data_IF_968049141747
#
_entry.id   IF_968049141747
#
_cell.length_a   1.000
_cell.length_b   1.000
_cell.length_c   1.000
_cell.angle_alpha   90.00
_cell.angle_beta   90.00
_cell.angle_gamma   90.00
#
_symmetry.space_group_name_H-M   'P 1'
#
loop_
_entity.id
_entity.type
_entity.pdbx_description
1 polymer ?
#
# COMPACT_ATOMS: atom_id res chain seq x y z
N UNK A 1 -17.79 -11.54 0.89
CA UNK A 1 -17.54 -10.31 1.31
C UNK A 1 -16.62 -9.41 0.51
N UNK A 2 -16.88 -8.40 0.26
CA UNK A 2 -16.14 -7.54 0.32
C UNK A 2 -15.95 -6.16 1.13
N UNK A 3 -15.29 -5.56 1.31
CA UNK A 3 -14.95 -4.45 2.06
C UNK A 3 -14.20 -3.27 0.91
N UNK A 4 -15.23 -2.43 0.72
CA UNK A 4 -14.86 -1.01 -0.15
C UNK A 4 -14.45 0.18 0.62
N UNK A 5 -13.02 0.29 0.23
CA UNK A 5 -13.07 1.70 1.07
C UNK A 5 -11.77 2.50 0.04
N UNK A 6 -12.02 3.59 -0.13
CA UNK A 6 -10.77 4.59 -0.94
C UNK A 6 -9.37 4.40 -0.11
N UNK A 7 -9.15 4.13 1.35
CA UNK A 7 -8.35 4.03 2.02
C UNK A 7 -7.86 3.07 2.78
N UNK A 8 -6.72 2.36 3.09
CA UNK A 8 -6.07 1.33 3.66
C UNK A 8 -5.20 1.16 4.68
N UNK A 9 -5.33 2.20 5.68
CA UNK A 9 -3.97 2.36 6.51
C UNK A 9 -3.68 1.36 7.34
N UNK A 10 -2.98 0.51 6.07
CA UNK A 10 -2.34 -1.17 7.04
C UNK A 10 -1.09 -0.96 8.10
N UNK A 11 -0.21 0.13 7.52
CA UNK A 11 1.12 0.33 7.84
C UNK A 11 2.18 -0.84 7.59
N UNK A 12 3.41 -0.92 8.39
CA UNK A 12 4.47 -1.43 8.44
C UNK A 12 3.61 -3.27 7.97
N UNK A 13 4.15 -4.48 7.43
CA UNK A 13 3.31 -5.96 7.20
C UNK A 13 4.38 -6.89 7.77
N UNK A 14 5.72 -5.93 7.58
CA UNK A 14 6.74 -7.44 8.03
C UNK A 14 6.67 -7.82 9.42
N UNK A 15 6.19 -7.31 10.60
CA UNK A 15 6.46 -7.99 11.83
C UNK A 15 4.66 -8.39 11.88
N UNK A 16 3.55 -7.46 11.74
CA UNK A 16 2.15 -7.87 11.74
C UNK A 16 2.44 -8.93 11.26
N UNK A 17 2.96 -9.87 10.14
CA UNK A 17 2.80 -11.16 9.39
C UNK A 17 3.55 -11.96 10.10
N UNK A 18 4.64 -12.15 10.19
CA UNK A 18 5.61 -12.59 11.58
C UNK A 18 4.89 -12.80 12.67
N UNK A 19 4.21 -11.76 13.47
CA UNK A 19 3.29 -12.19 14.68
C UNK A 19 1.97 -13.04 14.46
N UNK A 20 1.45 -12.76 13.38
CA UNK A 20 0.34 -13.46 12.89
C UNK A 20 0.10 -14.80 12.30
N UNK A 21 1.71 -15.39 11.41
CA UNK A 21 2.09 -16.50 11.77
C UNK A 21 2.79 -17.24 12.26
N UNK A 22 3.00 -16.85 13.50
CA UNK A 22 3.49 -17.15 15.18
C UNK A 22 4.93 -17.19 15.18
N UNK A 23 5.17 -16.81 14.15
CA UNK A 23 7.04 -17.41 13.42
C UNK A 23 8.11 -15.69 14.09
N UNK A 24 7.28 -14.47 14.45
CA UNK A 24 8.61 -13.77 14.60
C UNK A 24 9.79 -14.04 16.17
N UNK A 25 9.08 -14.72 16.87
CA UNK A 25 10.49 -14.97 18.23
C UNK A 25 11.30 -15.98 17.20
N UNK A 26 10.53 -16.98 16.25
CA UNK A 26 11.97 -17.73 16.04
C UNK A 26 12.72 -17.10 15.21
N UNK A 27 12.07 -15.73 13.75
CA UNK A 27 12.58 -15.82 12.80
C UNK A 27 13.68 -14.08 13.32
N UNK A 28 13.11 -13.55 14.62
CA UNK A 28 14.16 -12.98 15.64
C UNK A 28 15.24 -13.51 16.15
N UNK A 29 15.33 -14.67 16.66
CA UNK A 29 16.29 -15.24 17.18
C UNK A 29 17.11 -15.94 16.15
N UNK A 30 16.69 -15.89 15.22
CA UNK A 30 17.50 -16.56 13.80
C UNK A 30 18.60 -15.75 13.30
N UNK A 31 17.58 -14.57 12.98
CA UNK A 31 18.48 -13.01 13.07
C UNK A 31 19.44 -12.53 14.01
N UNK A 32 19.23 -12.65 15.09
CA UNK A 32 20.02 -12.94 16.32
C UNK A 32 21.24 -12.93 16.09
N UNK A 33 21.44 -14.42 15.94
CA UNK A 33 22.28 -15.44 15.60
C UNK A 33 23.45 -15.12 14.87
N UNK A 34 22.54 -15.03 13.59
CA UNK A 34 23.33 -14.20 12.38
C UNK A 34 24.10 -12.47 12.85
N UNK A 35 23.68 -11.87 13.72
CA UNK A 35 24.51 -10.72 14.11
C UNK A 35 23.29 -9.81 13.38
N UNK A 36 22.52 -9.96 13.44
CA UNK A 36 20.94 -9.08 12.85
C UNK A 36 20.05 -8.97 13.71
N UNK A 37 19.54 -7.57 14.07
CA UNK A 37 18.67 -7.27 14.66
C UNK A 37 17.37 -6.96 14.11
N UNK A 38 16.22 -7.57 13.89
CA UNK A 38 14.81 -7.33 13.50
C UNK A 38 14.30 -6.18 13.81
N UNK A 39 14.57 -5.32 14.65
CA UNK A 39 14.14 -3.87 14.19
C UNK A 39 15.10 -3.19 13.24
N UNK A 40 15.75 -3.29 13.32
CA UNK A 40 17.04 -2.44 11.96
C UNK A 40 16.42 -2.73 10.85
N UNK A 41 15.98 -3.80 10.79
CA UNK A 41 14.93 -4.76 9.18
C UNK A 41 13.74 -4.24 9.43
N UNK A 42 13.09 -4.52 10.39
CA UNK A 42 12.08 -3.44 10.01
C UNK A 42 11.70 -1.80 9.65
N UNK A 43 13.31 -1.19 9.94
CA UNK A 43 13.27 0.11 9.53
C UNK A 43 13.77 0.55 8.00
N UNK A 44 13.81 -0.56 7.08
CA UNK A 44 14.04 -0.80 5.88
C UNK A 44 12.62 -0.52 5.32
N UNK A 45 11.80 -1.58 5.88
CA UNK A 45 10.37 -1.31 4.89
C UNK A 45 9.38 -0.28 4.97
N UNK A 46 9.91 0.13 3.84
CA UNK A 46 8.66 1.42 3.56
C UNK A 46 7.06 1.13 3.67
N UNK A 47 6.31 1.76 4.24
CA UNK A 47 5.36 1.99 5.03
C UNK A 47 3.99 2.37 3.81
N UNK A 48 2.97 1.40 3.39
CA UNK A 48 2.15 1.50 1.93
C UNK A 48 1.24 2.51 2.33
N UNK A 49 1.71 3.48 1.87
CA UNK A 49 0.70 4.86 1.96
C UNK A 49 -0.52 4.83 0.99
N UNK A 50 -1.33 3.88 1.41
CA UNK A 50 -2.91 3.52 1.13
C UNK A 50 -4.13 4.45 1.79
N UNK A 51 -3.41 5.21 2.83
CA UNK A 51 -4.31 5.88 3.68
C UNK A 51 -3.91 6.77 4.54
N UNK A 52 -4.42 7.68 5.47
CA UNK A 52 -3.58 9.07 6.30
C UNK A 52 -4.40 8.75 7.48
N UNK A 53 -6.06 8.65 7.47
CA UNK A 53 -6.44 8.72 9.06
C UNK A 53 -7.93 7.60 9.39
N UNK A 54 -8.59 8.40 10.17
CA UNK A 54 -9.46 7.33 10.49
C UNK A 54 -10.29 6.07 9.71
N UNK A 55 -10.53 6.61 8.52
CA UNK A 55 -11.10 6.05 7.10
C UNK A 55 -10.72 4.72 7.01
N UNK A 56 -8.69 5.59 6.46
CA UNK A 56 -8.21 4.06 6.08
C UNK A 56 -8.02 3.05 7.41
N UNK A 57 -7.54 3.33 8.59
CA UNK A 57 -7.51 2.67 9.80
C UNK A 57 -8.41 1.95 10.15
N UNK A 58 -10.01 2.20 10.38
CA UNK A 58 -10.69 1.17 10.31
C UNK A 58 -11.22 0.31 9.13
N UNK A 59 -10.55 0.76 7.79
CA UNK A 59 -11.19 -0.19 7.10
C UNK A 59 -9.74 -1.37 7.23
N UNK A 60 -8.45 -0.91 7.37
CA UNK A 60 -7.41 -1.73 7.87
C UNK A 60 -7.72 -2.87 9.06
N UNK A 61 -7.86 -2.22 10.12
CA UNK A 61 -8.71 -3.38 11.14
C UNK A 61 -10.21 -4.36 10.95
N UNK A 62 -10.67 -3.77 10.22
CA UNK A 62 -11.66 -4.53 9.33
C UNK A 62 -11.35 -5.83 8.60
N UNK A 63 -10.37 -5.65 7.33
CA UNK A 63 -9.82 -6.75 6.82
C UNK A 63 -9.16 -7.79 7.81
N UNK A 64 -8.14 -7.08 8.58
CA UNK A 64 -7.58 -8.07 9.49
C UNK A 64 -7.77 -8.90 10.50
N UNK A 65 -9.18 -8.41 11.07
CA UNK A 65 -10.48 -9.09 11.59
C UNK A 65 -11.00 -10.31 10.82
N UNK A 66 -11.29 -9.80 9.80
CA UNK A 66 -12.04 -10.41 8.83
C UNK A 66 -11.01 -11.70 8.16
N UNK A 67 -9.93 -11.57 8.24
CA UNK A 67 -9.19 -12.32 7.93
C UNK A 67 -8.31 -13.92 8.97
N UNK A 68 -8.44 -12.63 10.35
CA UNK A 68 -8.26 -13.38 12.01
C UNK A 68 -9.51 -14.66 11.90
N UNK A 69 -10.40 -14.08 11.41
CA UNK A 69 -11.93 -15.02 12.02
C UNK A 69 -12.35 -15.84 11.24
N UNK A 70 -11.52 -16.10 9.61
CA UNK A 70 -11.21 -17.14 8.73
C UNK A 70 -12.53 -17.00 7.71
N UNK A 71 -12.85 -15.63 7.58
CA UNK A 71 -14.37 -15.04 6.97
C UNK A 71 -13.68 -15.13 5.50
N UNK A 72 -14.79 -15.85 4.37
CA UNK A 72 -14.15 -15.29 3.16
C UNK A 72 -14.37 -13.78 2.94
N UNK A 73 -13.11 -13.13 3.05
CA UNK A 73 -13.73 -11.40 2.71
C UNK A 73 -12.22 -10.82 2.49
N UNK A 74 -12.96 -9.96 1.15
CA UNK A 74 -11.35 -9.45 0.66
C UNK A 74 -11.88 -7.70 0.60
N UNK A 75 -10.86 -6.72 0.59
CA UNK A 75 -10.71 -5.51 0.66
C UNK A 75 -10.51 -5.01 -0.75
N UNK A 76 -11.22 -3.77 -1.23
CA UNK A 76 -11.05 -3.27 -2.44
C UNK A 76 -10.73 -1.98 -2.08
N UNK A 77 -9.98 -1.23 -2.90
CA UNK A 77 -9.32 -0.01 -2.53
C UNK A 77 -8.71 0.59 -4.32
N UNK A 78 -7.96 1.67 -3.92
CA UNK A 78 -7.06 2.56 -5.07
C UNK A 78 -5.87 2.35 -4.50
N UNK A 79 -4.69 2.19 -5.71
CA UNK A 79 -3.23 2.19 -5.28
C UNK A 79 -2.93 3.25 -5.69
N UNK A 80 -2.61 3.80 -4.47
CA UNK A 80 -2.02 5.30 -4.17
C UNK A 80 -0.28 5.60 -4.34
N UNK A 81 0.41 5.55 -5.53
CA UNK A 81 1.38 6.15 -5.83
C UNK A 81 2.33 7.47 -4.34
N UNK A 82 1.64 8.45 -4.30
CA UNK A 82 1.88 9.53 -3.46
C UNK A 82 0.79 9.67 -1.94
N UNK A 83 0.62 8.73 -1.70
CA UNK A 83 -1.01 9.18 -0.53
C UNK A 83 -0.17 9.67 0.63
N UNK A 84 0.92 9.66 0.80
CA UNK A 84 1.74 10.40 2.08
C UNK A 84 3.23 11.22 1.62
N UNK A 85 3.63 12.35 2.27
CA UNK A 85 4.45 13.14 1.92
C UNK A 85 5.61 13.44 2.79
N UNK A 86 6.98 12.94 2.42
CA UNK A 86 8.02 13.04 3.55
C UNK A 86 8.23 14.34 3.53
N UNK A 87 8.26 14.67 5.04
CA UNK A 87 8.24 16.12 5.92
C UNK A 87 10.27 16.44 6.01
N UNK A 88 10.26 17.72 5.24
CA UNK A 88 11.90 18.29 5.46
C UNK A 88 12.03 19.29 5.92
N UNK A 89 12.85 19.38 5.75
CA UNK A 89 13.28 21.49 6.68
C UNK A 89 15.01 21.79 5.41
N UNK A 90 14.02 22.62 4.96
CA UNK A 90 14.66 23.22 3.89
C UNK A 90 14.95 25.19 4.13
N UNK A 91 15.81 25.74 3.95
CA UNK A 91 15.93 26.63 4.58
C UNK A 91 15.30 27.52 5.82
N UNK A 92 15.59 26.59 6.97
CA UNK A 92 15.19 26.51 8.36
C UNK A 92 13.31 26.43 8.35
N UNK A 93 12.50 26.28 7.22
CA UNK A 93 11.29 25.61 7.22
C UNK A 93 11.00 24.42 6.80
N UNK A 94 9.53 23.90 7.58
CA UNK A 94 9.12 22.76 6.90
C UNK A 94 8.71 22.68 5.85
N UNK A 95 8.94 21.89 4.91
CA UNK A 95 8.53 21.66 3.12
C UNK A 95 8.21 20.00 3.49
N UNK A 96 7.88 19.59 2.23
CA UNK A 96 6.81 18.08 2.14
C UNK A 96 7.91 18.18 0.66
N UNK A 97 8.26 16.32 0.16
CA UNK A 97 8.46 15.74 -0.85
C UNK A 97 8.02 14.55 -0.89
N UNK A 98 7.86 14.47 -2.38
CA UNK A 98 6.69 13.11 -2.74
C UNK A 98 7.87 11.88 -1.81
N UNK A 99 6.71 11.12 -1.14
CA UNK A 99 7.43 9.61 -0.80
C UNK A 99 7.15 8.40 -1.10
N UNK A 100 7.51 8.52 -2.42
CA UNK A 100 7.01 6.80 -3.32
C UNK A 100 7.50 5.80 -2.49
N UNK A 101 6.17 5.19 -2.21
CA UNK A 101 6.70 3.65 -1.22
C UNK A 101 6.79 2.48 -2.25
N UNK A 102 6.29 2.93 -3.22
CA UNK A 102 6.44 1.64 -4.76
C UNK A 102 7.93 0.95 -5.00
N UNK A 103 8.32 -0.01 -4.51
CA UNK A 103 9.81 -0.39 -4.71
C UNK A 103 9.25 -1.21 -5.54
N UNK A 104 10.61 -2.08 -6.20
CA UNK A 104 11.11 -3.66 -6.71
C UNK A 104 10.35 -4.51 -5.40
N UNK A 105 10.44 -4.09 -4.25
CA UNK A 105 10.73 -4.63 -2.82
C UNK A 105 9.40 -4.29 -2.39
N UNK A 106 8.00 -3.76 -2.67
CA UNK A 106 6.67 -3.91 -2.15
C UNK A 106 6.28 -5.08 -1.84
N UNK A 107 4.79 -5.31 -0.92
CA UNK A 107 4.06 -6.09 -1.22
C UNK A 107 3.41 -6.28 -2.07
N UNK A 108 3.28 -5.39 -2.82
CA UNK A 108 2.43 -5.04 -4.05
C UNK A 108 2.88 -7.05 -4.98
N UNK A 109 1.92 -7.50 -5.46
CA UNK A 109 1.81 -8.63 -6.26
C UNK A 109 1.00 -8.32 -7.94
N UNK A 110 1.61 -7.76 -8.70
CA UNK A 110 1.15 -7.36 -9.96
C UNK A 110 0.06 -8.32 -10.25
N UNK A 111 -1.10 -8.22 -10.87
CA UNK A 111 -1.94 -9.12 -11.28
C UNK A 111 -2.10 -8.91 -12.70
N UNK A 112 -2.37 -10.32 -13.55
CA UNK A 112 -2.95 -9.92 -14.71
C UNK A 112 -4.24 -9.90 -15.24
N UNK A 113 -4.83 -8.93 -14.34
CA UNK A 113 -6.46 -8.42 -14.00
C UNK A 113 -6.15 -6.80 -14.51
N UNK A 114 -7.44 -6.55 -15.56
CA UNK A 114 -7.35 -5.33 -15.88
C UNK A 114 -8.80 -4.83 -16.74
N UNK A 115 -9.20 -4.01 -16.12
CA UNK A 115 -10.59 -2.91 -16.73
C UNK A 115 -10.43 -1.55 -17.20
N UNK A 116 -10.98 -1.82 -17.87
CA UNK A 116 -11.15 -0.64 -19.03
C UNK A 116 -12.67 0.26 -18.52
N UNK A 117 -11.91 0.92 -17.70
CA UNK A 117 -13.47 2.22 -16.97
C UNK A 117 -13.65 3.39 -17.73
N UNK A 118 -14.77 3.52 -18.19
CA UNK A 118 -15.54 4.62 -19.26
C UNK A 118 -15.86 5.81 -18.11
N UNK A 119 -15.28 6.43 -18.25
CA UNK A 119 -15.72 7.99 -18.04
C UNK A 119 -16.16 9.03 -19.13
N UNK A 120 -16.69 10.20 -18.33
CA UNK A 120 -17.52 11.01 -19.69
C UNK A 120 -16.20 11.55 -20.48
N UNK A 121 -16.36 11.22 -21.76
CA UNK A 121 -15.06 11.76 -22.63
C UNK A 121 -13.66 11.27 -22.54
N UNK A 122 -13.23 10.33 -22.02
CA UNK A 122 -12.23 9.09 -22.21
C UNK A 122 -12.24 7.68 -21.47
N UNK A 123 -11.73 6.50 -21.10
CA UNK A 123 -11.22 5.44 -21.24
C UNK A 123 -10.03 5.45 -20.51
N UNK A 124 -10.39 4.75 -19.59
CA UNK A 124 -9.22 5.02 -18.67
C UNK A 124 -8.81 3.30 -18.18
N UNK A 125 -7.35 2.49 -18.40
CA UNK A 125 -7.47 1.44 -18.55
C UNK A 125 -6.51 1.11 -16.64
N UNK A 126 -7.23 0.13 -15.92
CA UNK A 126 -7.41 0.44 -14.28
C UNK A 126 -6.57 -1.22 -14.34
N UNK A 127 -5.13 -1.37 -13.48
CA UNK A 127 -4.80 -3.06 -13.16
C UNK A 127 -4.77 -3.10 -11.59
N UNK A 128 -5.46 -4.52 -11.57
CA UNK A 128 -5.35 -5.14 -10.26
C UNK A 128 -3.62 -5.10 -10.20
N UNK A 129 -3.56 -4.80 -8.53
CA UNK A 129 -2.84 -5.19 -7.40
C UNK A 129 -2.99 -5.75 -6.32
N UNK A 130 -2.19 -7.08 -5.63
CA UNK A 130 -2.59 -8.00 -4.42
C UNK A 130 -1.88 -7.48 -3.36
N UNK A 131 -2.28 -7.46 -2.11
CA UNK A 131 -1.46 -7.72 -0.94
C UNK A 131 -2.17 -8.98 0.06
N UNK A 132 -1.28 -9.25 0.36
CA UNK A 132 -2.11 -10.53 1.28
C UNK A 132 -2.17 -9.94 2.75
N UNK A 133 -3.26 -9.99 3.29
CA UNK A 133 -3.91 -10.21 4.81
C UNK A 133 -3.90 -11.11 5.09
N UNK A 134 -2.89 -11.40 6.30
CA UNK A 134 -2.43 -12.23 7.04
C UNK A 134 -2.96 -12.39 8.14
N UNK A 135 -4.07 -13.29 8.40
CA UNK A 135 -4.65 -13.77 9.92
C UNK A 135 -4.33 -14.40 10.65
N UNK A 136 -4.48 -14.46 11.77
CA UNK A 136 -3.99 -15.78 13.05
C UNK A 136 -4.66 -16.91 12.40
N UNK A 137 -3.57 -18.10 12.62
CA UNK A 137 -3.86 -19.17 12.65
C UNK A 137 -4.23 -19.78 11.04
N UNK A 138 -3.08 -18.80 10.84
CA UNK A 138 -2.91 -19.78 9.10
C UNK A 138 -4.09 -19.18 8.05
N UNK A 139 -5.00 -18.59 8.36
CA UNK A 139 -5.66 -17.58 7.84
C UNK A 139 -5.53 -16.27 6.71
N UNK A 140 -6.30 -16.38 5.41
CA UNK A 140 -5.40 -15.00 4.59
C UNK A 140 -6.78 -15.03 3.60
N UNK A 141 -6.73 -13.43 3.57
CA UNK A 141 -7.50 -12.85 2.38
C UNK A 141 -6.25 -11.97 1.57
N UNK A 142 -7.29 -11.12 0.70
CA UNK A 142 -6.83 -10.54 -0.42
C UNK A 142 -7.10 -8.98 0.02
N UNK A 143 -5.79 -7.77 -0.25
CA UNK A 143 -6.22 -6.54 -0.46
C UNK A 143 -6.33 -6.66 -1.34
N UNK A 144 -7.36 -6.47 -2.73
CA UNK A 144 -7.36 -5.58 -4.26
C UNK A 144 -7.26 -4.40 -4.43
N UNK A 145 -5.97 -3.85 -5.05
CA UNK A 145 -6.00 -2.25 -5.23
C UNK A 145 -5.56 -2.10 -6.50
N UNK A 146 -6.69 -1.12 -6.95
CA UNK A 146 -6.74 -0.48 -8.84
C UNK A 146 -6.07 0.52 -8.98
N UNK A 147 -5.26 0.44 -9.84
CA UNK A 147 -4.48 1.50 -10.25
C UNK A 147 -4.44 1.90 -11.89
N UNK A 148 -3.92 3.02 -12.66
CA UNK A 148 -3.82 3.21 -13.78
C UNK A 148 -3.03 3.26 -14.41
N UNK A 149 -2.93 1.77 -15.03
CA UNK A 149 -1.83 1.72 -16.08
C UNK A 149 -1.24 2.96 -17.40
N UNK A 150 -2.03 3.56 -17.39
CA UNK A 150 -1.73 4.33 -18.62
C UNK A 150 -1.46 6.09 -18.33
N UNK A 151 -1.05 6.28 -16.90
CA UNK A 151 -0.72 7.65 -16.55
C UNK A 151 0.68 7.64 -16.46
N UNK A 152 1.18 8.71 -17.40
CA UNK A 152 3.09 9.26 -17.21
C UNK A 152 3.17 9.96 -16.14
N UNK A 153 3.62 9.29 -14.88
CA UNK A 153 3.88 10.13 -13.57
C UNK A 153 4.96 11.47 -13.35
N UNK A 154 5.80 11.20 -14.50
CA UNK A 154 6.37 12.23 -14.66
C UNK A 154 5.62 13.40 -15.14
N UNK A 155 4.69 13.85 -14.97
CA UNK A 155 4.00 15.12 -14.71
C UNK A 155 3.73 15.90 -13.96
N UNK A 156 3.90 14.93 -12.60
CA UNK A 156 3.82 14.96 -10.89
C UNK A 156 5.69 15.96 -10.76
N UNK A 157 5.65 17.06 -11.06
CA UNK A 157 6.51 18.35 -10.71
C UNK A 157 6.64 18.43 -9.01
N UNK A 158 7.00 18.83 -8.46
CA UNK A 158 7.29 19.19 -6.77
C UNK A 158 6.06 18.49 -5.76
N UNK A 159 6.04 17.25 -6.40
CA UNK A 159 4.63 16.20 -5.70
C UNK A 159 3.09 16.70 -5.73
N UNK A 160 3.25 17.62 -5.76
CA UNK A 160 1.86 18.45 -5.34
C UNK A 160 0.99 19.27 -6.80
N UNK A 161 2.37 19.72 -7.21
CA UNK A 161 1.94 20.80 -9.02
C UNK A 161 2.17 19.79 -9.63
N UNK A 162 0.91 19.79 -10.98
CA UNK A 162 0.35 18.90 -11.79
C UNK A 162 0.35 19.79 -12.59
N UNK A 163 0.37 20.23 -13.74
CA UNK A 163 -0.16 20.91 -15.08
C UNK A 163 -1.88 20.12 -15.55
N UNK A 164 -2.76 20.75 -15.01
CA UNK A 164 -3.94 19.66 -15.47
C UNK A 164 -4.50 19.87 -16.85
N UNK A 165 -3.55 20.86 -17.89
CA UNK A 165 -3.74 20.36 -19.30
C UNK A 165 -2.67 18.88 -19.66
N UNK A 166 -1.90 18.88 -18.84
CA UNK A 166 -1.02 17.59 -19.35
C UNK A 166 -1.66 16.53 -19.39
N UNK A 167 -2.48 16.16 -18.14
CA UNK A 167 -3.09 15.44 -17.47
C UNK A 167 -4.15 13.92 -18.64
N UNK A 168 -4.73 15.17 -19.71
CA UNK A 168 -5.37 15.07 -20.92
C UNK A 168 -4.40 14.91 -21.93
N UNK A 169 -3.13 14.94 -21.48
CA UNK A 169 -2.39 14.13 -23.28
C UNK A 169 -2.11 13.05 -22.72
N UNK A 170 -1.86 12.72 -21.28
CA UNK A 170 -1.21 11.42 -20.84
C UNK A 170 -2.17 10.30 -20.17
N UNK A 171 -3.54 10.68 -20.58
CA UNK A 171 -4.52 9.67 -20.54
C UNK A 171 -5.49 9.33 -21.45
#
# INVERSE_FOLDING_TARGET
LYYISAEFLIGKLLSNNLINLGIYDEVKEELAQNGKDICEIEEFENEPSLGNGGLGRLAACFIDSIATLGLNGDGVGLNYHFGLFRQIFENNMQTTVPDPWLTEKSWLTKMDVTYDIKFKGMTVKSRMYDIDVIGYNNTSNKLHLFDVESVDESIVEDGINFNKEDIKKNL
#
